data_IF_972374650361
#
_entry.id   IF_972374650361
#
_cell.length_a   1.000
_cell.length_b   1.000
_cell.length_c   1.000
_cell.angle_alpha   90.00
_cell.angle_beta   90.00
_cell.angle_gamma   90.00
#
_symmetry.space_group_name_H-M   'P 1'
#
loop_
_entity.id
_entity.type
_entity.pdbx_description
1 polymer ?
#
# COMPACT_ATOMS: atom_id res chain seq x y z
N UNK A 1 12.41 19.42 -11.60
CA UNK A 1 12.32 19.70 -10.90
C UNK A 1 12.11 19.28 -10.34
N UNK A 2 11.81 18.47 -10.23
CA UNK A 2 11.85 17.97 -9.77
C UNK A 2 11.66 18.59 -8.77
N UNK A 3 11.75 18.94 -8.14
CA UNK A 3 11.85 19.32 -7.03
C UNK A 3 10.47 19.51 -6.72
N UNK A 4 9.65 19.57 -6.83
CA UNK A 4 8.95 20.15 -6.47
C UNK A 4 8.24 19.37 -5.70
N UNK A 5 7.93 20.33 -3.72
CA UNK A 5 7.51 19.33 -3.07
C UNK A 5 6.14 18.91 -3.14
N UNK A 6 6.13 17.29 -2.57
CA UNK A 6 4.55 16.95 -2.82
C UNK A 6 3.92 17.52 -2.42
N UNK A 7 2.56 17.08 -2.97
CA UNK A 7 1.09 18.55 -2.15
C UNK A 7 0.53 17.77 -1.21
N UNK A 8 1.02 16.50 -0.90
CA UNK A 8 0.24 15.11 0.16
C UNK A 8 0.74 15.60 1.43
N UNK A 9 0.15 15.42 2.14
CA UNK A 9 0.66 15.55 3.41
C UNK A 9 0.35 14.22 4.17
N UNK A 10 1.85 13.46 3.87
CA UNK A 10 1.85 12.33 4.60
C UNK A 10 1.21 11.60 5.79
N UNK A 11 1.58 12.39 6.67
CA UNK A 11 0.91 12.56 7.85
C UNK A 11 -0.62 12.45 7.56
N UNK A 12 -1.26 13.26 7.57
CA UNK A 12 -2.71 13.49 7.25
C UNK A 12 -3.14 12.02 6.54
N UNK A 13 -2.50 11.47 5.60
CA UNK A 13 -2.95 10.40 4.51
C UNK A 13 -2.59 9.28 5.57
N UNK A 14 -1.39 9.09 5.78
CA UNK A 14 -1.43 7.90 7.25
C UNK A 14 -2.47 7.66 8.39
N UNK A 15 -3.16 9.16 8.75
CA UNK A 15 -4.07 8.96 9.17
C UNK A 15 -5.27 8.41 8.96
N UNK A 16 -5.22 8.45 7.79
CA UNK A 16 -6.49 8.54 6.78
C UNK A 16 -6.42 6.66 6.71
N UNK A 17 -5.47 6.61 6.25
CA UNK A 17 -5.40 5.45 6.06
C UNK A 17 -5.14 3.87 7.01
N UNK A 18 -4.96 4.36 7.87
CA UNK A 18 -4.90 3.61 9.47
C UNK A 18 -6.42 3.53 9.99
N UNK A 19 -7.02 4.64 9.69
CA UNK A 19 -8.93 4.34 9.90
C UNK A 19 -9.41 3.67 8.84
N UNK A 20 -8.78 3.26 7.37
CA UNK A 20 -9.09 2.20 6.89
C UNK A 20 -9.38 0.82 6.97
N UNK A 21 -7.60 1.22 7.73
CA UNK A 21 -7.41 -1.05 8.78
C UNK A 21 -8.03 -0.82 9.32
N UNK A 22 -7.96 -2.26 9.24
CA UNK A 22 -8.78 -2.78 10.41
C UNK A 22 -8.27 -2.57 12.25
N UNK A 23 -8.70 -2.27 13.12
CA UNK A 23 -7.83 -2.11 14.17
C UNK A 23 -7.68 -3.95 14.94
N UNK A 24 -7.06 -4.04 15.47
CA UNK A 24 -6.64 -4.53 16.18
C UNK A 24 -5.19 -5.53 16.19
N UNK A 25 -4.86 -6.74 16.65
CA UNK A 25 -3.68 -6.98 16.49
C UNK A 25 -3.26 -8.13 15.22
N UNK A 26 -2.70 -8.72 14.71
CA UNK A 26 -2.10 -10.31 13.82
C UNK A 26 -2.78 -10.96 14.58
N UNK A 27 -3.29 -12.10 14.79
CA UNK A 27 -3.66 -13.20 15.41
C UNK A 27 -1.93 -14.01 15.69
N UNK A 28 -2.05 -14.41 17.08
CA UNK A 28 -0.85 -14.80 17.44
C UNK A 28 0.89 -13.80 17.57
N UNK A 29 0.44 -12.54 17.31
CA UNK A 29 1.31 -11.52 17.49
C UNK A 29 1.00 -10.69 18.40
N UNK A 30 2.21 -9.84 18.23
CA UNK A 30 1.98 -8.53 19.38
C UNK A 30 1.97 -7.31 18.13
N UNK A 31 2.20 -7.44 17.08
CA UNK A 31 1.89 -6.52 15.54
C UNK A 31 0.78 -5.95 15.19
N UNK A 32 0.63 -4.76 15.69
CA UNK A 32 -0.93 -3.97 15.06
C UNK A 32 -1.01 -3.99 13.57
N UNK A 33 -2.23 -4.50 13.30
CA UNK A 33 -2.34 -3.94 12.04
C UNK A 33 -2.56 -2.99 11.05
N UNK A 34 -2.67 -1.84 12.02
CA UNK A 34 -2.42 -0.15 11.81
C UNK A 34 -0.98 0.49 11.90
N UNK A 35 -0.08 -0.64 12.72
CA UNK A 35 0.86 0.83 13.33
C UNK A 35 0.47 1.83 13.50
N UNK A 36 2.32 2.48 13.06
CA UNK A 36 2.14 4.34 14.40
C UNK A 36 1.35 4.91 13.00
N UNK A 37 0.88 6.16 13.30
CA UNK A 37 0.85 7.08 12.01
C UNK A 37 2.33 7.64 11.56
N UNK A 38 3.44 7.58 12.25
CA UNK A 38 4.69 8.71 11.72
C UNK A 38 5.30 7.13 11.07
N UNK A 39 5.43 5.89 11.24
CA UNK A 39 5.95 5.35 10.66
C UNK A 39 4.80 5.03 8.96
N UNK A 40 3.73 5.35 8.71
CA UNK A 40 2.65 4.91 7.75
C UNK A 40 3.18 6.07 6.90
N UNK A 41 3.25 6.82 7.23
CA UNK A 41 3.61 8.46 6.63
C UNK A 41 5.14 8.46 6.47
N UNK A 42 5.90 8.06 6.94
CA UNK A 42 7.57 7.41 6.23
C UNK A 42 7.78 6.45 4.89
N UNK A 43 6.67 5.61 5.06
CA UNK A 43 6.68 4.64 3.97
C UNK A 43 5.74 5.43 3.08
N UNK A 44 4.63 6.31 3.22
CA UNK A 44 4.31 6.75 2.56
C UNK A 44 4.89 7.92 1.28
N UNK A 45 5.84 8.07 2.16
CA UNK A 45 7.22 9.26 1.74
C UNK A 45 8.03 8.67 1.07
N UNK A 46 8.40 7.21 1.52
CA UNK A 46 9.66 6.66 0.66
C UNK A 46 9.19 6.61 -0.51
N UNK A 47 7.82 5.69 -1.07
CA UNK A 47 7.50 5.46 -2.26
C UNK A 47 7.09 6.83 -2.87
N UNK A 48 7.17 8.07 -2.62
CA UNK A 48 6.70 8.59 -3.38
C UNK A 48 8.18 9.78 -3.58
N UNK A 49 9.18 9.85 -2.75
CA UNK A 49 10.30 10.71 -3.41
C UNK A 49 11.43 9.50 -3.68
N UNK A 50 11.42 8.24 -2.52
CA UNK A 50 12.69 7.76 -3.07
C UNK A 50 12.59 6.96 -4.24
N UNK A 51 11.64 6.45 -4.37
CA UNK A 51 10.77 4.96 -5.40
C UNK A 51 10.50 6.12 -6.91
N UNK A 52 9.65 7.87 -6.57
CA UNK A 52 9.53 8.17 -7.60
C UNK A 52 7.88 7.58 -8.06
N UNK A 53 7.00 6.98 -6.99
CA UNK A 53 6.14 6.40 -7.29
C UNK A 53 4.83 7.56 -6.85
N UNK A 54 4.17 8.17 -7.76
CA UNK A 54 3.31 9.15 -7.85
C UNK A 54 2.33 8.96 -7.29
N UNK A 55 1.26 9.73 -6.35
CA UNK A 55 0.22 9.28 -6.35
C UNK A 55 -0.61 10.57 -5.62
N UNK A 56 -1.92 10.68 -5.88
CA UNK A 56 -2.16 11.31 -5.09
C UNK A 56 -3.24 10.76 -4.03
N UNK A 57 -4.05 11.38 -3.28
CA UNK A 57 -4.15 11.02 -1.96
C UNK A 57 -5.50 10.40 -1.84
N UNK A 58 -6.34 10.66 -2.94
CA UNK A 58 -7.64 9.60 -3.55
C UNK A 58 -7.14 8.54 -3.67
N UNK A 59 -6.10 8.34 -4.55
CA UNK A 59 -5.37 6.87 -5.31
C UNK A 59 -4.96 6.03 -4.02
N UNK A 60 -4.34 6.45 -3.05
CA UNK A 60 -4.04 5.87 -1.63
C UNK A 60 -5.53 5.26 -1.10
N UNK A 61 -6.40 5.78 -0.47
CA UNK A 61 -7.41 5.74 -0.23
C UNK A 61 -7.84 4.56 -0.67
N UNK A 62 -8.26 5.18 -2.47
CA UNK A 62 -8.96 4.11 -2.90
C UNK A 62 -8.20 2.64 -2.52
N UNK A 63 -7.09 2.68 -3.14
CA UNK A 63 -5.97 1.43 -2.84
C UNK A 63 -6.29 0.36 -1.62
N UNK A 64 -6.02 1.41 -0.57
CA UNK A 64 -6.39 0.76 0.72
C UNK A 64 -7.49 0.38 0.95
N UNK A 65 -8.78 1.33 0.30
CA UNK A 65 -10.28 0.14 0.57
C UNK A 65 -10.30 -1.30 0.29
N UNK A 66 -9.58 -1.31 -1.13
CA UNK A 66 -9.75 -2.34 -2.32
C UNK A 66 -9.01 -3.17 -1.74
N UNK A 67 -7.99 -3.18 -0.95
CA UNK A 67 -7.41 -4.52 -0.51
C UNK A 67 -7.58 -4.69 0.81
N UNK A 68 -8.70 -3.47 1.47
CA UNK A 68 -8.97 -4.47 2.88
C UNK A 68 -10.10 -5.05 2.40
N UNK A 69 -11.37 -4.04 1.26
CA UNK A 69 -12.35 -5.11 1.57
C UNK A 69 -12.24 -6.31 0.83
N UNK A 70 -11.59 -6.76 -0.44
CA UNK A 70 -11.21 -8.30 -1.23
C UNK A 70 -11.26 -9.03 -0.13
N UNK A 71 -10.51 -8.73 1.55
CA UNK A 71 -10.76 -10.08 2.18
C UNK A 71 -12.07 -10.57 3.16
N UNK A 72 -13.14 -9.28 2.93
CA UNK A 72 -14.74 -9.55 2.99
C UNK A 72 -14.35 -10.04 4.60
N UNK A 73 -13.66 -9.04 5.31
CA UNK A 73 -13.80 -9.38 6.87
C UNK A 73 -13.12 -10.49 7.79
N UNK A 74 -12.72 -11.20 6.61
CA UNK A 74 -11.92 -12.21 7.35
C UNK A 74 -10.16 -11.66 7.17
N UNK A 75 -9.46 -10.84 7.96
CA UNK A 75 -8.39 -10.34 8.37
C UNK A 75 -7.33 -11.62 8.26
N UNK A 76 -7.48 -12.70 8.37
CA UNK A 76 -6.44 -13.79 8.61
C UNK A 76 -4.84 -13.47 7.64
N UNK A 77 -4.95 -13.16 6.66
CA UNK A 77 -4.02 -12.71 5.86
C UNK A 77 -3.54 -11.96 5.15
N UNK A 78 -4.34 -10.88 5.94
CA UNK A 78 -4.26 -9.22 5.52
C UNK A 78 -2.44 -8.68 6.06
N UNK A 79 -1.78 -8.16 4.80
CA UNK A 79 -0.72 -7.59 5.77
C UNK A 79 -1.01 -6.71 6.80
N UNK A 80 -0.06 -6.20 7.19
CA UNK A 80 -0.02 -4.89 8.39
C UNK A 80 0.45 -4.14 7.11
N UNK A 81 -0.30 -3.02 7.71
CA UNK A 81 -0.36 -1.73 6.92
C UNK A 81 0.72 -1.18 6.41
N UNK A 82 2.45 -1.31 7.21
CA UNK A 82 3.26 -0.65 7.02
C UNK A 82 4.05 -1.44 5.71
N UNK A 83 3.54 -3.07 5.71
CA UNK A 83 3.94 -4.08 4.54
C UNK A 83 3.32 -4.18 3.60
N UNK A 84 1.85 -3.41 3.46
CA UNK A 84 0.80 -3.04 1.61
C UNK A 84 1.56 -2.01 1.49
N UNK A 85 2.04 -1.16 2.02
CA UNK A 85 2.45 -0.11 1.50
C UNK A 85 3.93 -0.34 1.13
N UNK A 86 4.62 -0.71 1.68
CA UNK A 86 6.07 -1.05 1.05
C UNK A 86 6.94 -2.44 2.39
N UNK A 87 7.08 -3.07 1.42
CA UNK A 87 8.05 -4.12 2.15
C UNK A 87 9.22 -4.31 1.46
N UNK A 88 10.48 -4.37 2.53
CA UNK A 88 11.85 -4.73 1.81
C UNK A 88 12.43 -5.41 2.00
N UNK A 89 12.91 -6.80 1.77
CA UNK A 89 13.75 -7.99 1.37
C UNK A 89 14.79 -7.84 0.94
N UNK A 90 15.47 -8.63 1.29
CA UNK A 90 16.43 -9.29 0.41
C UNK A 90 16.91 -10.40 -0.31
N UNK A 91 16.89 -10.55 -1.46
CA UNK A 91 16.51 -12.53 -2.28
C UNK A 91 18.21 -12.73 -2.16
N UNK A 92 17.94 -13.79 -3.19
CA UNK A 92 19.42 -14.49 -3.04
C UNK A 92 20.39 -14.29 -2.89
N UNK A 93 21.02 -13.44 -3.33
CA UNK A 93 22.23 -12.71 -4.11
C UNK A 93 22.70 -11.32 -3.06
N UNK A 94 21.78 -11.08 -2.13
CA UNK A 94 21.90 -9.71 -1.30
C UNK A 94 21.47 -9.04 -1.52
N UNK A 95 20.72 -8.69 -2.53
CA UNK A 95 20.33 -7.58 -2.92
C UNK A 95 19.03 -7.16 -2.39
N UNK A 96 18.58 -5.72 -1.66
CA UNK A 96 17.57 -5.38 -1.80
C UNK A 96 16.07 -5.51 -2.59
N UNK A 97 14.64 -5.89 -1.73
CA UNK A 97 14.12 -5.50 -3.05
C UNK A 97 12.83 -5.46 -2.42
N UNK A 98 12.36 -4.40 -3.21
CA UNK A 98 10.84 -4.03 -2.80
C UNK A 98 9.73 -4.81 -3.56
N UNK A 99 8.17 -4.51 -2.23
CA UNK A 99 7.17 -5.22 -2.71
C UNK A 99 6.01 -4.15 -2.22
N UNK A 100 5.37 -3.52 -3.17
CA UNK A 100 4.32 -3.14 -2.44
C UNK A 100 2.81 -3.42 -3.09
N UNK A 101 2.08 -3.62 -2.73
CA UNK A 101 0.53 -3.99 -2.80
C UNK A 101 0.12 -2.72 -2.77
N UNK A 102 0.56 -1.41 -2.78
CA UNK A 102 0.07 -0.38 -2.59
C UNK A 102 -0.04 -0.09 -4.44
N UNK A 103 1.57 -0.07 -4.56
CA UNK A 103 2.56 0.38 -6.01
C UNK A 103 0.99 -0.11 -6.73
N UNK A 104 0.87 -1.77 -6.89
CA UNK A 104 0.19 -2.28 -7.65
C UNK A 104 -1.47 -1.95 -7.46
N UNK A 105 -1.88 -2.14 -6.83
CA UNK A 105 -3.41 -1.58 -6.95
C UNK A 105 -3.65 -0.44 -7.44
N UNK A 106 -2.61 0.60 -7.44
CA UNK A 106 -2.47 2.14 -7.44
C UNK A 106 -2.36 1.66 -8.97
N UNK A 107 -1.22 0.82 -9.36
CA UNK A 107 -1.35 1.04 -10.76
C UNK A 107 -2.47 0.20 -12.16
N UNK A 108 -2.99 -0.31 -11.31
CA UNK A 108 -3.76 -1.16 -11.75
C UNK A 108 -5.17 -0.52 -12.69
N UNK A 109 -5.44 0.34 -11.24
CA UNK A 109 -6.75 1.05 -11.38
C UNK A 109 -6.82 1.64 -12.58
N UNK A 110 -5.73 2.45 -13.44
CA UNK A 110 -6.38 2.88 -14.77
C UNK A 110 -6.30 1.84 -15.78
N UNK A 111 -5.83 0.44 -15.28
CA UNK A 111 -5.97 -0.47 -16.20
C UNK A 111 -6.87 -1.68 -16.09
N UNK A 112 -7.96 -1.60 -15.30
CA UNK A 112 -8.69 -2.39 -15.20
C UNK A 112 -9.51 -2.74 -15.92
N UNK A 113 -9.52 -2.40 -17.10
CA UNK A 113 -10.73 -2.67 -18.17
C UNK A 113 -9.45 -3.84 -19.14
N UNK A 114 -8.33 -3.74 -18.92
CA UNK A 114 -7.54 -4.06 -19.88
C UNK A 114 -7.30 -5.14 -19.66
N UNK A 115 -7.01 -5.29 -17.92
CA UNK A 115 -6.46 -6.33 -17.53
C UNK A 115 -7.69 -7.45 -17.08
N UNK A 116 -9.11 -7.41 -17.14
CA UNK A 116 -9.99 -7.94 -17.53
C UNK A 116 -10.04 -8.56 -18.27
N UNK A 117 -10.23 -7.86 -19.82
CA UNK A 117 -10.20 -8.37 -20.99
C UNK A 117 -9.22 -9.76 -21.41
N UNK A 118 -8.14 -9.34 -20.68
CA UNK A 118 -7.13 -10.08 -21.15
C UNK A 118 -6.90 -11.24 -20.84
N UNK A 119 -7.80 -11.54 -19.18
CA UNK A 119 -7.39 -12.56 -18.54
C UNK A 119 -8.27 -13.53 -19.24
N UNK A 120 -9.68 -13.29 -19.23
CA UNK A 120 -10.61 -13.34 -19.67
C UNK A 120 -10.22 -14.21 -20.67
N UNK A 121 -9.42 -13.90 -21.94
CA UNK A 121 -9.16 -14.97 -22.82
C UNK A 121 -8.28 -15.89 -22.65
N UNK A 122 -7.59 -16.02 -21.64
CA UNK A 122 -7.16 -16.83 -21.20
C UNK A 122 -7.25 -17.91 -21.49
N UNK A 123 -8.46 -18.05 -21.26
CA UNK A 123 -9.05 -19.12 -20.30
C UNK A 123 -9.01 -19.71 -21.31
#
# INVERSE_FOLDING_TARGET
MKNKNPTIDFTELARKLREIYPAGRKPGTNYQWRGSTVEIAKKLKTLYVKYEFEFTEEDAIDATQRYVESFHGDYTFIRLLKYFILKTTIDGDGNSVINSEFMSLTENAGQEDDTDDKWIEMR
#
